data_IF_433910582556
#
_entry.id   IF_433910582556
#
_cell.length_a   1.000
_cell.length_b   1.000
_cell.length_c   1.000
_cell.angle_alpha   90.00
_cell.angle_beta   90.00
_cell.angle_gamma   90.00
#
_symmetry.space_group_name_H-M   'P 1'
#
loop_
_entity.id
_entity.type
_entity.pdbx_description
1 polymer ?
#
# COMPACT_ATOMS: atom_id res chain seq x y z
N UNK A 1 -3.75 -13.06 1.27
CA UNK A 1 -4.17 -12.10 1.10
C UNK A 1 -4.66 -12.25 -0.61
N UNK A 2 -4.56 -12.62 -1.72
CA UNK A 2 -4.86 -12.62 -2.59
C UNK A 2 -6.88 -12.70 -2.50
N UNK A 3 -7.30 -13.32 -2.02
CA UNK A 3 -8.91 -13.31 -1.77
C UNK A 3 -9.23 -12.32 -0.78
N UNK A 4 -8.90 -11.35 -0.36
CA UNK A 4 -9.39 -10.41 0.70
C UNK A 4 -9.91 -9.14 -0.54
N UNK A 5 -8.82 -8.73 -0.86
CA UNK A 5 -8.11 -7.62 -2.05
C UNK A 5 -8.73 -7.83 -3.36
N UNK A 6 -9.85 -7.50 -4.20
CA UNK A 6 -10.03 -7.37 -5.61
C UNK A 6 -9.56 -5.87 -6.01
N UNK A 7 -8.34 -6.52 -6.68
CA UNK A 7 -7.10 -5.02 -7.43
C UNK A 7 -8.71 -4.42 -8.36
N UNK A 8 -8.62 -3.26 -8.61
CA UNK A 8 -9.53 -2.59 -9.94
C UNK A 8 -8.78 -2.10 -11.04
N UNK A 9 -7.72 -0.85 -10.68
CA UNK A 9 -7.06 -0.74 -11.38
C UNK A 9 -6.18 0.38 -10.47
N UNK A 10 -5.01 0.95 -11.65
CA UNK A 10 -3.96 2.02 -11.19
C UNK A 10 -4.28 2.80 -10.87
N UNK A 11 -4.02 3.49 -9.57
CA UNK A 11 -4.00 4.93 -9.72
C UNK A 11 -2.81 6.00 -9.64
N UNK A 12 -1.60 5.34 -9.47
CA UNK A 12 -0.38 6.09 -10.31
C UNK A 12 0.98 5.24 -10.10
N UNK A 13 1.50 5.68 -10.47
CA UNK A 13 3.08 4.95 -10.27
C UNK A 13 4.02 6.07 -9.80
N UNK A 14 5.42 5.47 -9.03
CA UNK A 14 6.44 6.20 -8.74
C UNK A 14 7.31 5.42 -8.65
N UNK A 15 8.61 5.89 -8.61
CA UNK A 15 10.24 5.75 -8.22
C UNK A 15 10.39 4.10 -7.39
N UNK A 16 9.36 4.12 -6.60
CA UNK A 16 9.73 3.03 -6.17
C UNK A 16 8.63 1.66 -6.09
N UNK A 17 7.16 2.31 -6.16
CA UNK A 17 5.88 1.84 -5.89
C UNK A 17 4.80 2.39 -7.07
N UNK A 18 3.92 1.03 -7.51
CA UNK A 18 2.59 1.43 -7.87
C UNK A 18 1.32 1.45 -6.95
N UNK A 19 0.43 2.31 -7.08
CA UNK A 19 -0.66 2.41 -6.51
C UNK A 19 -1.73 1.98 -7.22
N UNK A 20 -2.49 1.00 -6.69
CA UNK A 20 -3.52 0.26 -7.21
C UNK A 20 -4.79 0.98 -6.39
N UNK A 21 -6.32 1.13 -7.03
CA UNK A 21 -7.44 0.93 -5.94
C UNK A 21 -7.88 -0.35 -5.98
N UNK A 22 -7.96 -0.84 -4.85
CA UNK A 22 -8.64 -2.20 -4.38
C UNK A 22 -10.55 -1.79 -3.74
N UNK A 23 -10.77 -3.53 -3.72
CA UNK A 23 -11.92 -3.19 -2.99
C UNK A 23 -11.52 -4.29 -1.76
N UNK A 24 -12.08 -3.71 -0.43
CA UNK A 24 -11.84 -4.61 0.58
C UNK A 24 -12.75 -5.08 0.59
N UNK A 25 -13.07 -7.21 0.18
CA UNK A 25 -14.05 -7.62 0.43
C UNK A 25 -14.35 -8.04 1.61
N UNK A 26 -13.48 -8.17 2.59
CA UNK A 26 -14.10 -8.18 4.07
C UNK A 26 -14.74 -6.73 4.63
N UNK A 27 -15.00 -5.60 3.99
CA UNK A 27 -15.71 -4.83 4.83
C UNK A 27 -16.06 -3.45 3.77
N UNK A 28 -16.30 -4.36 2.69
CA UNK A 28 -16.77 -3.25 1.45
C UNK A 28 -16.55 -2.05 0.93
N UNK A 29 -15.37 -1.69 1.40
CA UNK A 29 -14.56 -0.35 1.25
C UNK A 29 -13.52 -0.29 0.15
N UNK A 30 -13.78 0.98 -0.31
CA UNK A 30 -12.81 1.30 -1.41
C UNK A 30 -10.95 1.14 -0.54
N UNK A 31 -9.67 1.05 -1.02
CA UNK A 31 -8.75 0.74 -0.48
C UNK A 31 -7.67 0.96 -1.45
N UNK A 32 -6.50 1.53 -0.95
CA UNK A 32 -5.25 1.96 -1.64
C UNK A 32 -4.49 1.05 -1.56
N UNK A 33 -3.71 0.46 -2.67
CA UNK A 33 -2.59 -0.71 -2.23
C UNK A 33 -1.35 -0.80 -2.68
N UNK A 34 -0.37 0.05 -2.34
CA UNK A 34 1.07 0.31 -2.80
C UNK A 34 2.04 -0.93 -2.84
N UNK A 35 2.11 -1.43 -3.85
CA UNK A 35 3.36 -2.71 -4.31
C UNK A 35 4.39 -1.78 -4.45
N UNK A 36 5.34 -2.84 -4.13
CA UNK A 36 6.55 -2.69 -4.40
C UNK A 36 6.78 -3.32 -5.75
N UNK A 37 7.90 -2.50 -6.61
CA UNK A 37 8.40 -2.99 -7.87
C UNK A 37 9.39 -4.23 -7.35
N UNK A 38 9.26 -5.12 -8.25
CA UNK A 38 10.27 -6.07 -7.77
C UNK A 38 12.14 -5.81 -8.13
N UNK A 39 12.09 -4.90 -8.89
CA UNK A 39 13.40 -4.30 -9.86
C UNK A 39 13.95 -3.53 -8.48
N UNK A 40 13.10 -2.87 -8.35
CA UNK A 40 13.37 -2.27 -6.73
C UNK A 40 13.69 -2.25 -5.36
N UNK A 41 13.16 -3.56 -5.44
CA UNK A 41 12.73 -4.15 -3.99
C UNK A 41 14.73 -5.20 -3.76
N UNK A 42 14.67 -5.60 -5.54
CA UNK A 42 15.90 -6.15 -5.77
C UNK A 42 17.16 -5.04 -5.58
N UNK A 43 17.40 -3.92 -5.93
CA UNK A 43 18.18 -3.32 -6.34
C UNK A 43 18.75 -2.41 -4.72
N UNK A 44 17.26 -1.63 -4.25
CA UNK A 44 17.33 -0.78 -3.07
C UNK A 44 17.05 -1.13 -1.89
N UNK A 45 16.74 -2.62 -1.61
CA UNK A 45 15.88 -3.20 -0.54
C UNK A 45 14.94 -3.06 -0.11
N UNK A 46 13.73 -3.60 0.52
CA UNK A 46 12.96 -3.25 1.24
C UNK A 46 12.92 -2.15 2.63
N UNK A 47 13.89 -1.55 2.61
CA UNK A 47 14.07 -1.44 4.02
C UNK A 47 13.52 0.42 3.94
N UNK A 48 13.25 1.26 2.90
CA UNK A 48 12.82 2.41 2.51
C UNK A 48 11.47 2.20 2.79
N UNK A 49 10.97 1.48 2.55
CA UNK A 49 9.37 0.69 2.39
C UNK A 49 8.86 0.36 3.44
N UNK A 50 9.82 -0.68 4.45
CA UNK A 50 9.55 -0.25 5.92
C UNK A 50 9.31 0.30 6.78
N UNK A 51 10.21 1.27 6.08
CA UNK A 51 10.72 2.33 7.07
C UNK A 51 9.41 3.21 7.11
N UNK A 52 8.60 3.37 5.53
CA UNK A 52 7.46 4.18 5.07
C UNK A 52 6.49 3.22 6.06
N UNK A 53 5.78 1.99 6.14
CA UNK A 53 5.34 1.49 7.01
C UNK A 53 5.39 1.71 8.25
N UNK A 54 6.55 2.04 8.88
CA UNK A 54 6.58 2.30 10.43
C UNK A 54 6.14 3.52 10.84
N UNK A 55 6.38 4.43 9.70
CA UNK A 55 6.40 5.49 10.54
C UNK A 55 4.75 5.77 9.93
N UNK A 56 3.84 5.81 8.72
CA UNK A 56 2.45 5.18 8.73
C UNK A 56 1.85 4.76 9.69
N UNK A 57 2.27 3.30 10.53
CA UNK A 57 1.74 3.34 11.75
C UNK A 57 1.81 3.58 12.67
N UNK A 58 2.69 4.77 12.96
CA UNK A 58 2.47 5.80 14.18
C UNK A 58 1.38 6.27 14.14
N UNK A 59 1.11 6.97 12.88
CA UNK A 59 -0.08 8.07 12.61
C UNK A 59 -1.49 7.86 12.64
N UNK A 60 -1.73 8.05 13.87
CA UNK A 60 -3.14 7.70 13.81
C UNK A 60 -3.80 9.48 14.43
N UNK A 61 -4.51 10.39 13.16
CA UNK A 61 -4.70 11.17 13.51
C UNK A 61 -6.42 10.90 12.20
N UNK A 62 -7.66 11.85 12.49
CA UNK A 62 -8.33 12.17 11.09
C UNK A 62 -7.89 12.58 9.98
N UNK A 63 -6.72 13.92 10.13
CA UNK A 63 -6.41 14.16 9.01
C UNK A 63 -5.69 13.59 8.40
N UNK A 64 -5.07 12.40 8.68
CA UNK A 64 -4.09 11.32 8.03
C UNK A 64 -4.48 10.11 7.41
N UNK A 65 -4.29 9.91 7.02
CA UNK A 65 -4.86 8.18 5.79
C UNK A 65 -4.25 7.34 7.01
N UNK A 66 -5.41 6.68 7.29
CA UNK A 66 -5.16 5.61 8.30
C UNK A 66 -4.27 3.91 7.55
N UNK A 67 -3.24 3.47 7.40
CA UNK A 67 -2.54 2.61 7.14
C UNK A 67 -3.76 1.29 7.87
N UNK A 68 -4.34 0.24 7.08
CA UNK A 68 -4.98 -0.84 7.33
C UNK A 68 -4.40 -1.72 7.28
N UNK A 69 -3.27 -2.35 6.98
CA UNK A 69 -2.82 -3.52 6.69
C UNK A 69 -1.24 -3.65 6.07
N UNK A 70 -0.61 -4.45 6.08
CA UNK A 70 1.32 -4.49 5.33
C UNK A 70 1.45 -6.19 5.51
#
# INVERSE_FOLDING_TARGET
MADRYALERELGHGGMATVYLARDLRHGRPVAIKVLRPEIAAALGPERFLREIQIAAQLAHPHILPLHDS
#
